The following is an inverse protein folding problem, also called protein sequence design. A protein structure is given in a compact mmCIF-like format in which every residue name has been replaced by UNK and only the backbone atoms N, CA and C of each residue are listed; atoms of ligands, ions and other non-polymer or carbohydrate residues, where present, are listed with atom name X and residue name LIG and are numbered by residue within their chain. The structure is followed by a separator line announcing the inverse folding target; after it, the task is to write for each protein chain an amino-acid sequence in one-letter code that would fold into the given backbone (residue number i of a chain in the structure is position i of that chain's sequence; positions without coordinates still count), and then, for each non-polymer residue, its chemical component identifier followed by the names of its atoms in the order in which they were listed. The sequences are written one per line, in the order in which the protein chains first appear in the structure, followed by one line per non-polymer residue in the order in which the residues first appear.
data_IF_841843379831
#
_entry.id   IF_841843379831
#
_cell.length_a   1.000
_cell.length_b   1.000
_cell.length_c   1.000
_cell.angle_alpha   90.00
_cell.angle_beta   90.00
_cell.angle_gamma   90.00
#
_symmetry.space_group_name_H-M   'P 1'
#
loop_
_entity.id
_entity.type
_entity.pdbx_description
1 polymer ?
#
# COMPACT_ATOMS: atom_id res chain seq x y z
N UNK A 1 24.61 -11.68 -10.48
CA UNK A 1 25.49 -10.52 -10.82
C UNK A 1 25.57 -10.13 -10.04
N UNK A 2 27.42 -9.73 -9.76
CA UNK A 2 27.64 -8.84 -8.83
C UNK A 2 27.44 -7.84 -8.90
N UNK A 3 26.75 -7.21 -9.60
CA UNK A 3 26.14 -5.18 -9.57
C UNK A 3 25.09 -5.14 -8.23
N UNK A 4 24.17 -5.91 -7.48
CA UNK A 4 23.84 -5.64 -6.51
C UNK A 4 25.05 -4.96 -5.23
N UNK A 5 26.07 -6.17 -5.22
CA UNK A 5 26.94 -6.19 -4.76
C UNK A 5 28.07 -5.24 -4.03
N UNK A 6 27.95 -4.43 -5.40
CA UNK A 6 28.99 -3.40 -5.88
C UNK A 6 27.90 -2.07 -5.49
N UNK A 7 26.96 -1.97 -5.63
CA UNK A 7 26.15 -0.91 -5.33
C UNK A 7 25.70 -0.70 -3.54
N UNK A 8 25.68 -1.59 -2.78
CA UNK A 8 25.54 -1.47 -1.83
C UNK A 8 26.05 -0.31 -1.08
N UNK A 9 27.08 0.55 -1.06
CA UNK A 9 27.92 1.38 -0.61
C UNK A 9 27.05 2.86 -0.92
N UNK A 10 26.95 2.73 -1.86
CA UNK A 10 25.85 3.66 -3.11
C UNK A 10 24.09 3.74 -2.08
N UNK A 11 23.79 2.70 -1.84
CA UNK A 11 22.83 2.23 -1.62
C UNK A 11 21.96 2.70 0.00
N UNK A 12 23.53 2.59 0.85
CA UNK A 12 23.59 3.16 2.25
C UNK A 12 23.42 5.01 2.31
N UNK A 13 24.62 5.28 1.11
CA UNK A 13 25.21 6.47 0.84
C UNK A 13 23.44 7.34 0.98
N UNK A 14 22.55 6.75 -0.01
CA UNK A 14 21.34 7.44 -0.45
C UNK A 14 20.38 7.39 0.66
N UNK A 15 20.39 6.18 1.60
CA UNK A 15 19.23 6.04 2.13
C UNK A 15 19.72 7.18 3.43
N UNK A 16 21.78 6.97 4.02
CA UNK A 16 21.60 8.57 4.76
C UNK A 16 21.41 9.44 4.55
N UNK A 17 21.15 10.36 3.26
CA UNK A 17 20.97 11.38 2.76
C UNK A 17 19.65 11.70 2.61
N UNK A 18 18.66 10.73 2.85
CA UNK A 18 17.48 10.83 3.19
C UNK A 18 17.23 11.06 4.40
N UNK A 19 18.00 10.16 5.27
CA UNK A 19 17.74 10.03 6.84
C UNK A 19 16.20 9.64 7.03
N UNK A 20 16.75 8.21 8.02
CA UNK A 20 15.84 7.40 8.22
C UNK A 20 14.53 7.59 8.98
N UNK A 21 14.44 8.88 9.90
CA UNK A 21 13.15 8.92 10.21
C UNK A 21 12.62 9.78 9.18
N UNK A 22 12.96 10.44 8.38
CA UNK A 22 12.62 11.40 7.31
C UNK A 22 11.85 10.73 6.20
N UNK A 23 12.85 9.48 6.07
CA UNK A 23 11.79 8.40 5.19
C UNK A 23 10.74 7.46 6.14
N UNK A 24 11.02 6.89 6.84
CA UNK A 24 10.03 6.71 7.82
C UNK A 24 8.54 7.72 8.23
N UNK A 25 9.00 8.69 8.13
CA UNK A 25 7.92 9.87 8.15
C UNK A 25 6.67 10.04 7.39
N UNK A 26 7.61 10.10 5.77
CA UNK A 26 7.07 10.38 4.56
C UNK A 26 6.14 9.03 4.39
N UNK A 27 6.82 7.88 4.38
CA UNK A 27 6.21 6.27 3.99
C UNK A 27 4.71 6.02 5.07
N UNK A 28 4.97 6.62 6.12
CA UNK A 28 3.97 6.37 7.13
C UNK A 28 3.00 7.37 6.59
N UNK A 29 3.24 8.44 6.08
CA UNK A 29 2.27 9.47 6.10
C UNK A 29 1.63 9.04 4.81
N UNK A 30 2.10 8.71 3.53
CA UNK A 30 2.13 7.86 1.97
C UNK A 30 0.53 6.93 2.38
N UNK A 31 1.09 5.98 3.46
CA UNK A 31 0.29 4.63 3.87
C UNK A 31 -0.87 5.42 4.81
N UNK A 32 -1.02 6.10 5.45
CA UNK A 32 -2.11 6.76 5.91
C UNK A 32 -2.90 7.56 4.92
N UNK A 33 -2.70 8.26 3.91
CA UNK A 33 -3.64 8.83 3.06
C UNK A 33 -4.54 8.26 2.54
N UNK A 34 -3.87 7.06 1.91
CA UNK A 34 -4.92 6.04 1.22
C UNK A 34 -6.08 5.62 1.74
N UNK A 35 -5.38 4.95 3.23
CA UNK A 35 -5.95 4.34 4.31
C UNK A 35 -7.51 4.70 4.69
N UNK A 36 -6.60 6.13 5.26
CA UNK A 36 -7.74 6.99 5.63
C UNK A 36 -9.00 7.33 4.86
N UNK A 37 -8.82 7.23 3.48
CA UNK A 37 -9.40 7.67 2.77
C UNK A 37 -10.84 6.53 2.26
N UNK A 38 -10.35 5.30 2.36
CA UNK A 38 -11.23 4.11 2.52
C UNK A 38 -11.84 3.26 4.13
N UNK A 39 -11.25 4.16 4.73
CA UNK A 39 -11.41 3.85 6.37
C UNK A 39 -13.11 3.68 6.50
N UNK A 40 -13.61 4.49 5.70
CA UNK A 40 -15.57 4.84 6.16
C UNK A 40 -16.06 3.86 4.92
N UNK A 41 -15.59 3.44 4.10
CA UNK A 41 -16.15 2.74 3.02
C UNK A 41 -16.83 1.61 3.26
N UNK A 42 -18.42 1.24 3.43
CA UNK A 42 -18.56 0.34 3.57
C UNK A 42 -18.19 -1.06 2.51
N UNK A 43 -18.35 -2.09 3.23
CA UNK A 43 -17.69 -3.04 3.51
C UNK A 43 -16.03 -3.87 2.54
N UNK A 44 -15.38 -2.17 2.60
CA UNK A 44 -13.73 -2.42 2.81
C UNK A 44 -13.30 -2.96 4.38
N UNK A 45 -12.34 -3.48 4.82
CA UNK A 45 -11.62 -4.07 5.80
C UNK A 45 -10.36 -3.85 6.04
N UNK A 46 -9.94 -2.68 6.96
CA UNK A 46 -8.38 -2.86 6.81
C UNK A 46 -8.09 -3.23 7.71
N UNK A 47 -7.44 -4.01 8.11
CA UNK A 47 -5.94 -5.00 8.65
C UNK A 47 -5.24 -4.47 9.60
N UNK A 48 -4.35 -3.17 8.77
CA UNK A 48 -3.80 -2.35 9.28
C UNK A 48 -3.41 -1.75 10.31
N UNK A 49 -2.91 -1.48 11.40
CA UNK A 49 -3.56 -0.43 12.83
C UNK A 49 -3.78 1.08 12.48
N UNK A 50 -4.42 1.42 12.80
CA UNK A 50 -4.68 2.95 13.20
C UNK A 50 -3.04 3.90 13.90
N UNK A 51 -3.01 2.86 14.85
CA UNK A 51 -1.29 2.99 15.93
C UNK A 51 -0.69 3.65 14.93
N UNK A 52 0.01 4.74 14.77
CA UNK A 52 1.28 4.83 14.53
C UNK A 52 2.74 3.96 14.91
N UNK A 53 2.38 3.19 15.64
CA UNK A 53 3.68 2.95 16.72
C UNK A 53 3.84 1.02 16.16
N UNK A 54 2.39 0.66 15.32
CA UNK A 54 1.98 -0.86 14.79
C UNK A 54 2.24 -1.08 13.65
N UNK A 55 2.62 0.27 12.59
CA UNK A 55 2.75 0.33 11.11
C UNK A 55 3.69 0.86 10.55
N UNK A 56 4.06 0.97 9.19
CA UNK A 56 4.96 1.93 8.77
C UNK A 56 4.35 2.08 7.73
N UNK A 57 5.11 1.85 6.07
CA UNK A 57 4.43 1.97 4.76
C UNK A 57 3.28 1.15 4.61
N UNK A 58 3.60 0.18 4.99
CA UNK A 58 2.70 -1.63 4.59
C UNK A 58 0.96 -1.10 5.10
N UNK A 59 0.42 -1.05 4.04
CA UNK A 59 -1.13 -1.22 4.39
C UNK A 59 -1.95 -2.46 3.65
N UNK A 60 -2.80 -3.41 4.25
CA UNK A 60 -3.51 -4.31 4.00
C UNK A 60 -5.15 -4.31 4.18
N UNK A 61 -5.53 -4.58 3.20
CA UNK A 61 -7.24 -4.77 3.10
C UNK A 61 -8.26 -6.03 2.51
N UNK A 62 -9.27 -5.65 2.53
CA UNK A 62 -10.19 -6.88 1.61
C UNK A 62 -11.49 -6.19 1.52
N UNK A 63 -12.16 -6.30 0.50
CA UNK A 63 -13.65 -6.35 0.18
C UNK A 63 -14.67 -6.89 0.17
N UNK A 64 -15.69 -7.09 1.55
CA UNK A 64 -16.58 -7.99 1.22
C UNK A 64 -17.53 -8.18 -0.03
N UNK A 65 -17.72 -9.74 -0.06
CA UNK A 65 -17.77 -10.44 -1.48
C UNK A 65 -16.90 -10.06 -2.63
N UNK A 66 -16.09 -9.64 -3.03
CA UNK A 66 -14.99 -9.71 -3.73
C UNK A 66 -13.61 -10.21 -2.94
N UNK A 67 -13.10 -11.60 -4.27
CA UNK A 67 -11.85 -12.40 -3.52
C UNK A 67 -10.50 -11.27 -3.97
N UNK A 68 -9.62 -11.28 -3.28
CA UNK A 68 -8.08 -10.35 -2.88
C UNK A 68 -7.56 -10.16 -4.32
N UNK A 69 -7.56 -11.21 -4.58
CA UNK A 69 -7.21 -12.04 -6.48
C UNK A 69 -7.88 -11.15 -7.47
N UNK A 70 -9.25 -11.33 -7.17
CA UNK A 70 -10.08 -9.97 -8.30
C UNK A 70 -10.00 -8.50 -8.07
N UNK A 71 -9.75 -8.29 -6.71
CA UNK A 71 -9.33 -6.98 -6.49
C UNK A 71 -7.89 -6.38 -7.43
N UNK A 72 -7.13 -6.83 -6.82
CA UNK A 72 -5.36 -6.48 -7.61
C UNK A 72 -5.76 -7.02 -9.12
N UNK A 73 -6.67 -7.92 -9.58
CA UNK A 73 -6.74 -7.64 -10.86
C UNK A 73 -7.48 -6.72 -11.24
N UNK A 74 -8.35 -5.85 -10.78
CA UNK A 74 -8.83 -4.70 -11.41
C UNK A 74 -8.25 -3.44 -11.00
N UNK A 75 -7.89 -3.52 -10.38
CA UNK A 75 -6.62 -2.45 -9.72
C UNK A 75 -5.58 -2.38 -10.64
N UNK A 76 -4.96 -3.21 -11.39
CA UNK A 76 -4.39 -3.09 -12.40
C UNK A 76 -4.49 -2.94 -13.98
N UNK A 77 -6.03 -3.76 -14.12
CA UNK A 77 -6.14 -3.89 -15.19
C UNK A 77 -7.34 -2.32 -15.99
N UNK A 78 -7.61 -2.04 -15.00
CA UNK A 78 -8.68 -0.76 -14.96
C UNK A 78 -8.00 0.43 -14.70
N UNK A 79 -6.71 0.46 -13.63
CA UNK A 79 -6.24 1.56 -13.08
C UNK A 79 -5.40 1.90 -13.32
N UNK A 80 -4.37 0.77 -13.66
CA UNK A 80 -3.20 0.39 -13.67
C UNK A 80 -2.06 0.62 -12.32
N UNK A 81 -2.63 0.45 -11.56
CA UNK A 81 -2.18 0.15 -9.83
C UNK A 81 -1.58 -1.18 -9.55
N UNK A 82 -0.50 -1.72 -9.31
CA UNK A 82 -0.01 -2.66 -9.14
C UNK A 82 -0.12 -2.86 -7.58
N UNK A 83 -0.83 -3.88 -7.42
CA UNK A 83 -0.72 -4.49 -5.86
C UNK A 83 -0.79 -5.99 -5.39
N UNK A 84 -0.68 -6.59 -5.00
CA UNK A 84 -0.63 -8.17 -4.35
C UNK A 84 -1.08 -8.96 -3.45
N UNK A 85 -1.93 -9.98 -3.72
CA UNK A 85 -2.37 -10.84 -2.76
C UNK A 85 -1.27 -11.65 -2.11
N UNK A 86 -1.38 -11.65 -0.52
CA UNK A 86 -0.70 -11.63 0.41
C UNK A 86 -1.82 -12.68 1.35
N UNK A 87 -1.54 -13.77 1.44
CA UNK A 87 -2.18 -15.05 2.71
C UNK A 87 -2.26 -14.20 3.88
N UNK A 88 -2.83 -13.93 4.72
CA UNK A 88 -3.23 -13.30 6.33
C UNK A 88 -4.25 -14.25 7.46
N UNK A 89 -4.04 -14.79 7.80
CA UNK A 89 -4.56 -15.72 8.65
C UNK A 89 -4.56 -17.15 7.37
N UNK A 90 -6.04 -17.96 7.78
CA UNK A 90 -6.73 -18.55 7.04
C UNK A 90 -7.18 -17.76 5.42
N UNK A 91 -7.21 -16.18 5.66
CA UNK A 91 -7.69 -15.62 4.54
C UNK A 91 -6.82 -15.02 3.75
N UNK A 92 -6.90 -13.89 2.36
CA UNK A 92 -6.13 -13.71 1.42
C UNK A 92 -6.66 -12.25 1.55
N UNK A 93 -5.52 -11.35 1.64
CA UNK A 93 -5.66 -9.71 1.54
C UNK A 93 -4.99 -9.21 0.46
N UNK A 94 -5.56 -7.97 -0.09
CA UNK A 94 -4.44 -7.14 -0.89
C UNK A 94 -3.53 -6.42 0.25
N UNK A 95 -2.58 -6.52 -0.18
CA UNK A 95 -1.67 -5.39 0.37
C UNK A 95 -1.00 -5.02 -0.41
N UNK A 96 -0.77 -3.71 -0.33
CA UNK A 96 -0.34 -1.92 -0.86
C UNK A 96 1.10 -1.78 0.35
N UNK A 97 2.42 -1.28 -0.44
CA UNK A 97 3.26 -1.05 0.20
C UNK A 97 4.01 0.13 -0.94
N UNK A 98 3.29 1.23 -0.47
CA UNK A 98 3.88 2.63 -1.29
C UNK A 98 5.12 2.89 -0.89
N UNK A 99 6.30 3.52 -1.43
CA UNK A 99 7.13 3.65 -1.63
C UNK A 99 7.37 5.26 -1.85
N UNK A 100 9.05 5.53 -1.60
CA UNK A 100 9.57 7.36 -1.56
C UNK A 100 9.05 7.59 -2.96
N UNK A 101 9.10 7.08 -4.23
CA UNK A 101 8.85 7.49 -5.52
C UNK A 101 7.59 7.38 -5.58
N UNK A 102 6.12 7.17 -4.84
CA UNK A 102 5.21 7.53 -5.07
C UNK A 102 4.69 9.18 -4.03
N UNK A 103 3.84 9.50 -5.12
CA UNK A 103 3.30 10.89 -4.79
C UNK A 103 1.54 10.58 -4.34
N UNK A 104 1.25 11.92 -3.20
CA UNK A 104 0.13 11.82 -2.71
C UNK A 104 -0.83 11.54 -4.17
N UNK A 105 -1.21 12.30 -4.95
CA UNK A 105 -1.80 11.67 -6.39
C UNK A 105 -1.87 10.33 -6.61
N UNK A 106 -0.82 9.49 -6.29
CA UNK A 106 -1.23 8.14 -6.29
C UNK A 106 -2.08 7.28 -5.20
N UNK A 107 -1.51 7.64 -4.07
CA UNK A 107 -2.55 7.36 -3.42
C UNK A 107 -4.33 7.80 -3.02
N UNK A 108 -4.25 8.76 -3.65
CA UNK A 108 -5.49 9.10 -4.02
C UNK A 108 -6.02 8.82 -4.94
N UNK A 109 -5.31 8.67 -6.35
CA UNK A 109 -6.36 7.42 -7.19
C UNK A 109 -6.34 6.24 -6.56
N UNK A 110 -5.43 5.07 -5.91
CA UNK A 110 -5.67 3.81 -5.91
C UNK A 110 -6.99 4.12 -4.43
N UNK A 111 -7.31 5.20 -3.99
CA UNK A 111 -8.27 4.86 -2.76
C UNK A 111 -9.74 5.42 -3.59
N UNK A 112 -10.01 5.97 -4.88
CA UNK A 112 -10.64 6.32 -5.37
C UNK A 112 -11.10 5.06 -5.84
N UNK A 113 -9.70 3.87 -6.78
CA UNK A 113 -9.86 2.98 -7.37
C UNK A 113 -10.47 1.66 -6.57
N UNK A 114 -10.47 2.01 -5.36
CA UNK A 114 -10.73 1.04 -4.34
C UNK A 114 -12.43 0.91 -3.96
N UNK A 115 -12.87 2.58 -4.17
CA UNK A 115 -14.42 2.83 -3.75
C UNK A 115 -14.57 2.14 -5.03
N UNK A 116 -14.29 1.91 -6.15
CA UNK A 116 -14.52 1.71 -7.55
C UNK A 116 -14.73 0.05 -7.55
N UNK A 117 -13.95 -0.46 -6.82
CA UNK A 117 -14.17 -2.34 -6.79
C UNK A 117 -15.29 -2.36 -5.63
N UNK A 118 -15.65 -1.92 -4.64
CA UNK A 118 -16.82 -1.97 -3.72
C UNK A 118 -18.41 -2.71 -4.86
N UNK A 119 -18.44 -3.73 -4.85
CA UNK A 119 -19.80 -3.42 -5.22
C UNK A 119 -21.19 -2.59 -4.92
N UNK A 120 -21.91 -2.26 -5.82
CA UNK A 120 -23.00 -1.97 -5.26
C UNK A 120 -24.31 -2.52 -4.43
N UNK A 121 -24.67 -1.74 -3.29
CA UNK A 121 -25.56 -2.69 -2.05
C UNK A 121 -26.85 -2.97 -2.86
#
# INVERSE_FOLDING_TARGET
PPAPIMAVEDALAFHAAIGSRNKEARLRWLARRWMDQVADVPGVRLFTPREPRLHCALGAFVIDGVPAAEVVRRLMDEHRIFTVVRKCGDGEVVRVTPHLYNGPEDLDALAAAIRQCVPPR
#
